data_IF_237488831290
#
_entry.id   IF_237488831290
#
_cell.length_a   1.000
_cell.length_b   1.000
_cell.length_c   1.000
_cell.angle_alpha   90.00
_cell.angle_beta   90.00
_cell.angle_gamma   90.00
#
_symmetry.space_group_name_H-M   'P 1'
#
loop_
_entity.id
_entity.type
_entity.pdbx_description
1 polymer ?
2 polymer ?
3 non-polymer ?
#
# COMPACT_ATOMS: atom_id res chain seq x y z
N UNK A 11 -17.96 -7.08 4.74
CA UNK A 11 -18.68 -6.08 3.91
C UNK A 11 -18.01 -6.00 2.54
N UNK A 12 -17.54 -4.81 2.12
CA UNK A 12 -16.88 -4.67 0.82
C UNK A 12 -15.38 -4.84 0.84
N UNK A 13 -14.83 -5.23 -0.30
CA UNK A 13 -13.39 -5.43 -0.46
C UNK A 13 -13.05 -4.98 -1.88
N UNK A 14 -11.85 -4.46 -2.08
CA UNK A 14 -11.47 -3.99 -3.39
C UNK A 14 -10.25 -4.68 -3.96
N UNK A 15 -10.43 -5.30 -5.13
CA UNK A 15 -9.35 -5.96 -5.84
C UNK A 15 -9.01 -5.04 -6.99
N UNK A 16 -7.75 -4.61 -7.02
CA UNK A 16 -7.27 -3.70 -8.05
C UNK A 16 -6.20 -4.37 -8.89
N UNK A 17 -6.31 -4.19 -10.20
CA UNK A 17 -5.39 -4.74 -11.18
C UNK A 17 -4.89 -3.53 -11.97
N UNK A 18 -3.83 -2.91 -11.47
CA UNK A 18 -3.30 -1.73 -12.13
C UNK A 18 -2.12 -2.06 -13.00
N UNK A 19 -2.18 -1.66 -14.26
CA UNK A 19 -1.06 -1.89 -15.14
C UNK A 19 -0.63 -0.50 -15.54
N UNK A 20 0.67 -0.27 -15.55
CA UNK A 20 1.17 1.03 -15.93
C UNK A 20 2.44 0.91 -16.72
N UNK A 21 2.72 1.98 -17.44
CA UNK A 21 3.90 2.07 -18.27
C UNK A 21 4.37 3.51 -18.18
N UNK A 22 5.67 3.70 -18.35
CA UNK A 22 6.31 5.00 -18.27
C UNK A 22 7.66 4.83 -18.94
N UNK A 23 8.50 5.85 -18.82
CA UNK A 23 9.83 5.76 -19.37
C UNK A 23 10.78 5.81 -18.18
N UNK A 24 11.53 4.74 -17.98
CA UNK A 24 12.48 4.71 -16.89
C UNK A 24 12.24 3.62 -15.86
N UNK A 25 13.29 3.34 -15.10
CA UNK A 25 13.31 2.35 -14.03
C UNK A 25 12.42 1.19 -14.48
N UNK A 26 11.22 0.99 -13.90
CA UNK A 26 10.52 -0.17 -14.48
C UNK A 26 9.61 0.47 -15.52
N UNK A 27 9.99 0.36 -16.79
CA UNK A 27 9.20 0.97 -17.84
C UNK A 27 7.82 0.31 -18.02
N UNK A 28 7.54 -0.70 -17.21
CA UNK A 28 6.24 -1.34 -17.26
C UNK A 28 6.02 -2.22 -16.04
N UNK A 29 4.82 -2.15 -15.48
CA UNK A 29 4.53 -2.95 -14.32
C UNK A 29 3.07 -3.25 -14.16
N UNK A 30 2.81 -4.26 -13.36
CA UNK A 30 1.47 -4.72 -13.07
C UNK A 30 1.42 -4.97 -11.58
N UNK A 31 0.37 -4.50 -10.93
CA UNK A 31 0.21 -4.66 -9.48
C UNK A 31 -1.23 -4.99 -9.12
N UNK A 32 -1.44 -6.16 -8.53
CA UNK A 32 -2.76 -6.59 -8.13
C UNK A 32 -2.87 -6.63 -6.62
N UNK A 33 -3.75 -5.79 -6.08
CA UNK A 33 -3.96 -5.70 -4.66
C UNK A 33 -5.37 -6.07 -4.25
N UNK A 34 -5.56 -6.08 -2.93
CA UNK A 34 -6.82 -6.41 -2.29
C UNK A 34 -6.81 -5.62 -0.99
N UNK A 35 -7.65 -4.60 -0.92
CA UNK A 35 -7.74 -3.75 0.26
C UNK A 35 -6.40 -3.08 0.47
N UNK A 36 -5.79 -2.68 -0.62
CA UNK A 36 -4.51 -2.00 -0.64
C UNK A 36 -3.25 -2.83 -0.40
N UNK A 37 -3.36 -4.02 0.18
CA UNK A 37 -2.18 -4.85 0.38
C UNK A 37 -1.92 -5.61 -0.91
N UNK A 38 -0.69 -5.61 -1.39
CA UNK A 38 -0.37 -6.28 -2.66
C UNK A 38 -0.43 -7.79 -2.62
N UNK A 39 -1.21 -8.36 -3.53
CA UNK A 39 -1.33 -9.80 -3.64
C UNK A 39 -0.08 -10.27 -4.35
N UNK A 40 0.06 -9.84 -5.60
CA UNK A 40 1.21 -10.18 -6.43
C UNK A 40 1.38 -9.21 -7.58
N UNK A 41 2.64 -9.02 -7.95
CA UNK A 41 3.01 -8.15 -9.05
C UNK A 41 3.14 -9.08 -10.25
N UNK A 42 3.81 -8.61 -11.29
CA UNK A 42 3.95 -9.41 -12.47
C UNK A 42 5.28 -9.20 -13.18
N UNK A 43 5.97 -10.32 -13.42
CA UNK A 43 7.25 -10.30 -14.09
C UNK A 43 7.02 -10.43 -15.58
N UNK A 44 7.35 -9.38 -16.32
CA UNK A 44 7.15 -9.35 -17.75
C UNK A 44 8.20 -10.11 -18.56
N UNK A 45 9.28 -10.49 -17.92
CA UNK A 45 10.35 -11.25 -18.57
C UNK A 45 9.89 -12.72 -18.62
N UNK A 46 9.82 -13.36 -17.46
CA UNK A 46 9.39 -14.76 -17.39
C UNK A 46 7.89 -14.86 -17.69
N UNK A 47 7.24 -13.70 -17.83
CA UNK A 47 5.81 -13.60 -18.14
C UNK A 47 4.96 -14.36 -17.12
N UNK A 48 5.14 -14.03 -15.85
CA UNK A 48 4.41 -14.68 -14.79
C UNK A 48 4.19 -13.74 -13.61
N UNK A 49 3.20 -14.06 -12.78
CA UNK A 49 2.89 -13.27 -11.59
C UNK A 49 3.86 -13.64 -10.48
N UNK A 50 4.09 -12.74 -9.53
CA UNK A 50 5.01 -13.00 -8.42
C UNK A 50 4.31 -12.72 -7.09
N UNK A 51 4.08 -13.75 -6.28
CA UNK A 51 3.40 -13.59 -4.99
C UNK A 51 4.16 -12.71 -4.02
N UNK A 52 3.44 -11.83 -3.34
CA UNK A 52 4.07 -10.98 -2.35
C UNK A 52 4.38 -11.88 -1.15
N UNK A 53 3.64 -12.99 -1.04
CA UNK A 53 3.84 -13.97 0.02
C UNK A 53 3.63 -15.37 -0.50
N UNK A 54 4.44 -16.33 -0.02
CA UNK A 54 4.36 -17.72 -0.42
C UNK A 54 2.96 -18.26 -0.22
N UNK A 55 2.29 -17.71 0.78
CA UNK A 55 0.93 -18.12 1.11
C UNK A 55 0.11 -18.08 -0.18
N UNK A 56 0.42 -17.12 -1.04
CA UNK A 56 -0.29 -16.92 -2.29
C UNK A 56 0.04 -17.88 -3.42
N UNK A 57 1.32 -17.91 -3.83
CA UNK A 57 1.84 -18.75 -4.91
C UNK A 57 0.86 -19.52 -5.82
N UNK A 58 0.17 -20.52 -5.26
CA UNK A 58 -0.78 -21.35 -5.99
C UNK A 58 -1.73 -20.62 -6.91
N UNK A 59 -2.21 -19.48 -6.47
CA UNK A 59 -3.17 -18.70 -7.24
C UNK A 59 -2.55 -17.82 -8.31
N UNK A 60 -1.31 -17.41 -8.10
CA UNK A 60 -0.61 -16.59 -9.08
C UNK A 60 -0.23 -17.53 -10.22
N UNK A 61 -0.30 -18.82 -9.91
CA UNK A 61 0.02 -19.87 -10.85
C UNK A 61 -0.98 -19.93 -12.01
N UNK A 62 -2.25 -20.08 -11.69
CA UNK A 62 -3.26 -20.17 -12.73
C UNK A 62 -3.73 -18.86 -13.33
N UNK A 63 -5.06 -18.69 -13.36
CA UNK A 63 -5.75 -17.50 -13.88
C UNK A 63 -5.71 -17.30 -15.40
N UNK A 64 -4.62 -17.70 -16.05
CA UNK A 64 -4.48 -17.57 -17.50
C UNK A 64 -5.19 -16.43 -18.21
N UNK A 65 -5.23 -15.25 -17.59
CA UNK A 65 -5.87 -14.07 -18.17
C UNK A 65 -4.90 -13.36 -19.12
N UNK A 66 -3.80 -14.06 -19.42
CA UNK A 66 -2.73 -13.56 -20.28
C UNK A 66 -3.15 -12.72 -21.48
N UNK A 67 -4.22 -13.13 -22.16
CA UNK A 67 -4.72 -12.41 -23.33
C UNK A 67 -5.11 -10.96 -23.07
N UNK A 68 -5.55 -10.68 -21.84
CA UNK A 68 -5.93 -9.33 -21.45
C UNK A 68 -4.65 -8.52 -21.22
N UNK A 69 -3.80 -9.05 -20.36
CA UNK A 69 -2.54 -8.41 -20.02
C UNK A 69 -1.85 -8.01 -21.32
N UNK A 70 -1.80 -8.95 -22.25
CA UNK A 70 -1.17 -8.74 -23.53
C UNK A 70 -1.73 -7.49 -24.17
N UNK A 71 -3.06 -7.42 -24.28
CA UNK A 71 -3.70 -6.27 -24.89
C UNK A 71 -3.51 -4.97 -24.12
N UNK A 72 -3.70 -5.04 -22.80
CA UNK A 72 -3.55 -3.89 -21.94
C UNK A 72 -2.15 -3.34 -22.19
N UNK A 73 -1.16 -4.22 -22.02
CA UNK A 73 0.25 -3.90 -22.20
C UNK A 73 0.48 -3.14 -23.51
N UNK A 74 0.04 -3.74 -24.60
CA UNK A 74 0.18 -3.12 -25.91
C UNK A 74 -0.43 -1.73 -25.91
N UNK A 75 -1.69 -1.62 -25.49
CA UNK A 75 -2.34 -0.32 -25.49
C UNK A 75 -1.53 0.70 -24.72
N UNK A 76 -0.99 0.27 -23.58
CA UNK A 76 -0.20 1.14 -22.72
C UNK A 76 1.00 1.62 -23.53
N UNK A 77 1.88 0.69 -23.87
CA UNK A 77 3.10 1.00 -24.63
C UNK A 77 2.78 1.87 -25.82
N UNK A 78 1.62 1.62 -26.40
CA UNK A 78 1.19 2.36 -27.55
C UNK A 78 1.07 3.84 -27.21
N UNK A 79 0.40 4.16 -26.12
CA UNK A 79 0.24 5.55 -25.71
C UNK A 79 1.59 6.19 -25.42
N UNK A 80 2.50 5.42 -24.84
CA UNK A 80 3.81 5.95 -24.53
C UNK A 80 4.54 6.29 -25.81
N UNK A 81 4.27 5.51 -26.84
CA UNK A 81 4.93 5.66 -28.12
C UNK A 81 4.44 6.87 -28.91
N UNK A 82 3.13 6.97 -29.07
CA UNK A 82 2.54 8.05 -29.83
C UNK A 82 2.21 9.30 -29.03
N UNK A 83 1.30 9.19 -28.07
CA UNK A 83 0.87 10.33 -27.28
C UNK A 83 1.98 11.14 -26.65
N UNK A 84 2.81 10.50 -25.84
CA UNK A 84 3.90 11.20 -25.17
C UNK A 84 4.67 12.19 -26.06
N UNK A 85 5.43 11.69 -27.05
CA UNK A 85 6.22 12.58 -27.93
C UNK A 85 5.44 13.80 -28.41
N UNK A 86 4.19 13.57 -28.75
CA UNK A 86 3.33 14.64 -29.23
C UNK A 86 3.30 15.82 -28.26
N UNK A 87 3.04 15.56 -26.99
CA UNK A 87 2.96 16.64 -26.01
C UNK A 87 4.11 16.76 -25.01
N UNK A 88 5.22 16.08 -25.27
CA UNK A 88 6.37 16.16 -24.39
C UNK A 88 6.84 17.60 -24.43
N UNK A 89 6.74 18.27 -23.29
CA UNK A 89 7.15 19.66 -23.24
C UNK A 89 6.03 20.60 -23.60
N UNK A 90 4.87 20.04 -23.97
CA UNK A 90 3.74 20.87 -24.32
C UNK A 90 2.93 21.13 -23.05
N UNK A 91 2.72 20.10 -22.23
CA UNK A 91 2.01 20.28 -20.97
C UNK A 91 2.86 19.70 -19.82
N UNK A 92 2.59 20.14 -18.57
CA UNK A 92 3.27 19.74 -17.33
C UNK A 92 3.17 18.28 -16.85
N UNK A 93 4.28 17.81 -16.28
CA UNK A 93 4.39 16.44 -15.76
C UNK A 93 3.94 16.34 -14.31
N UNK A 94 3.02 15.42 -14.05
CA UNK A 94 2.56 15.22 -12.70
C UNK A 94 3.71 14.55 -11.95
N UNK A 95 4.36 15.32 -11.09
CA UNK A 95 5.46 14.81 -10.29
C UNK A 95 4.91 14.73 -8.87
N UNK A 96 5.39 13.77 -8.09
CA UNK A 96 4.91 13.66 -6.73
C UNK A 96 6.14 13.58 -5.85
N UNK A 97 6.36 14.59 -5.01
CA UNK A 97 7.52 14.57 -4.13
C UNK A 97 7.35 13.45 -3.12
N UNK A 98 8.20 12.42 -3.20
CA UNK A 98 8.17 11.25 -2.31
C UNK A 98 8.51 11.53 -0.86
N UNK A 99 7.86 10.79 0.03
CA UNK A 99 8.10 10.93 1.45
C UNK A 99 8.56 9.60 2.02
N UNK A 100 9.62 9.64 2.81
CA UNK A 100 10.13 8.42 3.40
C UNK A 100 9.99 8.51 4.92
N UNK A 101 9.67 7.36 5.52
CA UNK A 101 9.53 7.22 6.98
C UNK A 101 10.23 5.92 7.40
N UNK A 102 10.77 5.87 8.61
CA UNK A 102 11.44 4.65 9.06
C UNK A 102 10.94 4.21 10.43
N UNK A 103 10.76 2.92 10.60
CA UNK A 103 10.27 2.38 11.86
C UNK A 103 10.59 0.89 11.95
N UNK A 104 10.33 0.27 13.11
CA UNK A 104 10.63 -1.15 13.30
C UNK A 104 9.39 -2.01 13.20
N UNK A 105 9.56 -3.25 12.74
CA UNK A 105 8.43 -4.17 12.63
C UNK A 105 7.81 -4.44 13.98
N UNK A 106 8.65 -4.81 14.93
CA UNK A 106 8.23 -5.11 16.30
C UNK A 106 8.76 -3.98 17.14
N UNK A 107 8.18 -3.76 18.32
CA UNK A 107 8.66 -2.69 19.19
C UNK A 107 10.12 -2.94 19.53
N UNK A 108 10.80 -1.89 19.98
CA UNK A 108 12.21 -1.95 20.31
C UNK A 108 12.64 -2.76 21.53
N UNK A 109 13.56 -3.70 21.32
CA UNK A 109 14.13 -4.55 22.38
C UNK A 109 15.61 -4.66 22.06
N UNK A 110 16.44 -3.86 22.74
CA UNK A 110 17.88 -3.85 22.49
C UNK A 110 18.50 -5.23 22.46
N UNK A 111 19.43 -5.44 21.56
CA UNK A 111 20.08 -6.73 21.45
C UNK A 111 19.25 -7.84 20.83
N UNK A 112 17.92 -7.69 20.80
CA UNK A 112 17.06 -8.70 20.21
C UNK A 112 16.79 -8.33 18.75
N UNK A 113 16.86 -9.33 17.86
CA UNK A 113 16.64 -9.19 16.41
C UNK A 113 15.39 -8.43 16.01
N UNK A 114 15.56 -7.55 15.02
CA UNK A 114 14.45 -6.74 14.53
C UNK A 114 14.58 -6.50 13.03
N UNK A 115 13.68 -5.67 12.50
CA UNK A 115 13.67 -5.36 11.08
C UNK A 115 13.21 -3.92 10.86
N UNK A 116 14.05 -3.13 10.22
CA UNK A 116 13.73 -1.74 9.92
C UNK A 116 12.92 -1.69 8.64
N UNK A 117 11.99 -0.77 8.57
CA UNK A 117 11.15 -0.63 7.38
C UNK A 117 11.26 0.78 6.85
N UNK A 118 11.52 0.90 5.56
CA UNK A 118 11.58 2.21 4.97
C UNK A 118 10.33 2.27 4.14
N UNK A 119 9.41 3.14 4.57
CA UNK A 119 8.13 3.33 3.90
C UNK A 119 8.10 4.58 3.03
N UNK A 120 7.97 4.39 1.72
CA UNK A 120 7.94 5.51 0.79
C UNK A 120 6.52 5.73 0.34
N UNK A 121 6.07 6.98 0.40
CA UNK A 121 4.73 7.36 0.01
C UNK A 121 4.73 8.59 -0.91
N UNK A 122 3.62 8.76 -1.64
CA UNK A 122 3.43 9.86 -2.61
C UNK A 122 4.44 9.70 -3.75
N UNK A 123 4.72 8.45 -4.08
CA UNK A 123 5.67 8.13 -5.10
C UNK A 123 5.10 8.29 -6.48
N UNK A 124 5.62 9.29 -7.19
CA UNK A 124 5.17 9.49 -8.55
C UNK A 124 6.15 10.31 -9.36
N UNK A 125 6.66 9.75 -10.47
CA UNK A 125 6.36 8.40 -10.99
C UNK A 125 7.11 7.31 -10.22
N UNK A 126 6.66 6.06 -10.37
CA UNK A 126 7.25 4.88 -9.71
C UNK A 126 8.62 4.57 -10.31
N UNK A 127 9.61 5.35 -9.91
CA UNK A 127 10.97 5.22 -10.39
C UNK A 127 11.84 5.67 -9.24
N UNK A 128 12.64 4.78 -8.67
CA UNK A 128 13.44 5.19 -7.54
C UNK A 128 14.51 4.19 -7.20
N UNK A 129 15.31 4.57 -6.21
CA UNK A 129 16.40 3.74 -5.74
C UNK A 129 16.57 4.00 -4.26
N UNK A 130 16.57 2.94 -3.48
CA UNK A 130 16.69 3.06 -2.03
C UNK A 130 18.03 2.52 -1.49
N UNK A 131 18.72 3.31 -0.68
CA UNK A 131 20.00 2.90 -0.10
C UNK A 131 19.93 3.16 1.39
N UNK A 132 20.42 2.20 2.18
CA UNK A 132 20.42 2.33 3.62
C UNK A 132 21.85 2.59 4.09
N UNK A 133 21.99 3.37 5.15
CA UNK A 133 23.30 3.66 5.72
C UNK A 133 23.17 3.51 7.23
N UNK A 134 24.30 3.62 7.92
CA UNK A 134 24.34 3.54 9.37
C UNK A 134 25.47 4.48 9.75
N UNK A 135 25.14 5.73 9.99
CA UNK A 135 26.14 6.76 10.30
C UNK A 135 26.90 6.98 9.01
N UNK A 136 26.15 7.14 7.92
CA UNK A 136 26.72 7.37 6.60
C UNK A 136 27.42 6.13 6.06
N UNK A 137 27.79 5.22 6.94
CA UNK A 137 28.42 3.98 6.53
C UNK A 137 27.34 3.19 5.81
N UNK A 138 27.47 3.06 4.49
CA UNK A 138 26.49 2.31 3.72
C UNK A 138 26.46 0.88 4.19
N UNK A 139 25.36 0.19 3.93
CA UNK A 139 25.20 -1.20 4.35
C UNK A 139 24.26 -1.92 3.42
N UNK A 140 24.44 -3.22 3.29
CA UNK A 140 23.59 -4.03 2.43
C UNK A 140 22.91 -5.14 3.25
N UNK A 141 22.19 -6.01 2.55
CA UNK A 141 21.45 -7.08 3.21
C UNK A 141 19.99 -6.69 3.15
N UNK A 142 19.75 -5.51 2.59
CA UNK A 142 18.43 -4.97 2.42
C UNK A 142 17.69 -5.79 1.39
N UNK A 143 16.37 -5.85 1.53
CA UNK A 143 15.56 -6.58 0.59
C UNK A 143 15.27 -5.68 -0.59
N UNK A 144 14.78 -6.27 -1.69
CA UNK A 144 14.46 -5.50 -2.89
C UNK A 144 13.35 -4.54 -2.52
N UNK A 145 13.34 -3.34 -3.10
CA UNK A 145 12.28 -2.38 -2.81
C UNK A 145 11.09 -2.72 -3.69
N UNK A 146 9.94 -2.98 -3.09
CA UNK A 146 8.76 -3.31 -3.87
C UNK A 146 7.79 -2.15 -3.98
N UNK A 147 7.57 -1.74 -5.22
CA UNK A 147 6.66 -0.67 -5.49
C UNK A 147 5.31 -1.33 -5.64
N UNK A 148 4.26 -0.64 -5.24
CA UNK A 148 2.92 -1.19 -5.35
C UNK A 148 2.02 -0.05 -5.72
N UNK A 149 1.02 -0.36 -6.52
CA UNK A 149 0.05 0.64 -6.94
C UNK A 149 -0.86 0.89 -5.76
N UNK A 150 -1.42 2.08 -5.72
CA UNK A 150 -2.32 2.41 -4.64
C UNK A 150 -3.46 3.26 -5.20
N UNK A 151 -4.60 3.20 -4.54
CA UNK A 151 -5.78 3.94 -4.95
C UNK A 151 -5.47 5.38 -5.28
N UNK A 152 -6.07 5.89 -6.33
CA UNK A 152 -5.80 7.27 -6.69
C UNK A 152 -4.67 7.41 -7.67
N UNK A 153 -4.36 6.31 -8.36
CA UNK A 153 -3.30 6.31 -9.36
C UNK A 153 -1.96 6.73 -8.79
N UNK A 154 -1.54 6.12 -7.70
CA UNK A 154 -0.25 6.47 -7.14
C UNK A 154 0.45 5.22 -6.71
N UNK A 155 1.61 5.40 -6.11
CA UNK A 155 2.40 4.28 -5.67
C UNK A 155 2.99 4.51 -4.31
N UNK A 156 3.49 3.43 -3.75
CA UNK A 156 4.17 3.44 -2.47
C UNK A 156 5.15 2.28 -2.58
N UNK A 157 6.22 2.34 -1.81
CA UNK A 157 7.21 1.29 -1.84
C UNK A 157 7.75 1.05 -0.45
N UNK A 158 8.24 -0.16 -0.21
CA UNK A 158 8.80 -0.54 1.07
C UNK A 158 10.16 -1.15 0.84
N UNK A 159 11.04 -1.01 1.85
CA UNK A 159 12.37 -1.61 1.82
C UNK A 159 12.60 -2.02 3.25
N UNK A 160 12.85 -3.31 3.44
CA UNK A 160 13.09 -3.86 4.75
C UNK A 160 14.56 -4.18 4.93
N UNK A 161 15.03 -4.12 6.17
CA UNK A 161 16.41 -4.39 6.52
C UNK A 161 16.46 -4.97 7.93
N UNK A 162 16.78 -6.26 8.05
CA UNK A 162 16.86 -6.89 9.38
C UNK A 162 18.07 -6.24 10.05
N UNK A 163 18.07 -6.17 11.37
CA UNK A 163 19.19 -5.58 12.10
C UNK A 163 18.93 -5.83 13.59
N UNK A 164 19.98 -5.72 14.42
CA UNK A 164 19.82 -5.91 15.87
C UNK A 164 20.11 -4.60 16.57
N UNK A 165 19.05 -3.86 16.86
CA UNK A 165 19.04 -2.56 17.52
C UNK A 165 19.98 -2.40 18.69
N UNK A 166 20.76 -1.32 18.64
CA UNK A 166 21.71 -1.00 19.69
C UNK A 166 21.69 0.52 19.96
N UNK A 167 21.75 0.93 21.23
CA UNK A 167 21.75 2.29 21.77
C UNK A 167 22.39 3.43 21.01
N UNK A 168 23.44 3.16 20.25
CA UNK A 168 24.14 4.22 19.55
C UNK A 168 23.96 4.15 18.05
N UNK A 169 22.97 3.38 17.61
CA UNK A 169 22.67 3.22 16.19
C UNK A 169 22.10 4.50 15.58
N UNK A 170 22.16 4.58 14.26
CA UNK A 170 21.61 5.69 13.49
C UNK A 170 21.47 5.26 12.04
N UNK A 171 20.30 4.70 11.72
CA UNK A 171 20.04 4.24 10.38
C UNK A 171 19.34 5.32 9.59
N UNK A 172 19.68 5.38 8.32
CA UNK A 172 19.12 6.36 7.40
C UNK A 172 18.73 5.63 6.13
N UNK A 173 17.57 5.98 5.61
CA UNK A 173 17.05 5.38 4.40
C UNK A 173 16.99 6.46 3.35
N UNK A 174 17.74 6.30 2.28
CA UNK A 174 17.82 7.29 1.23
C UNK A 174 17.10 6.93 -0.07
N UNK A 175 16.09 7.70 -0.38
CA UNK A 175 15.32 7.49 -1.58
C UNK A 175 15.86 8.46 -2.63
N UNK A 176 16.11 7.95 -3.83
CA UNK A 176 16.63 8.77 -4.90
C UNK A 176 15.63 8.66 -6.03
N UNK A 177 14.78 9.67 -6.11
CA UNK A 177 13.72 9.72 -7.11
C UNK A 177 14.22 10.07 -8.51
N UNK A 178 13.58 9.53 -9.53
CA UNK A 178 13.92 9.77 -10.94
C UNK A 178 15.40 9.89 -11.22
N UNK A 179 16.14 8.83 -10.91
CA UNK A 179 17.60 8.74 -11.14
C UNK A 179 18.42 9.72 -10.31
N UNK A 180 18.36 11.00 -10.66
CA UNK A 180 19.15 12.02 -10.00
C UNK A 180 18.43 13.31 -9.63
N UNK A 181 17.12 13.39 -9.84
CA UNK A 181 16.40 14.61 -9.49
C UNK A 181 15.48 14.46 -8.28
N UNK A 182 15.99 14.88 -7.12
CA UNK A 182 15.32 14.86 -5.81
C UNK A 182 15.51 13.61 -4.97
N UNK A 183 16.16 13.80 -3.83
CA UNK A 183 16.42 12.70 -2.91
C UNK A 183 15.60 12.97 -1.66
N UNK A 184 15.43 11.95 -0.84
CA UNK A 184 14.69 12.08 0.40
C UNK A 184 15.44 11.18 1.37
N UNK A 185 15.68 11.67 2.58
CA UNK A 185 16.41 10.87 3.55
C UNK A 185 15.64 10.79 4.85
N UNK A 186 15.34 9.58 5.31
CA UNK A 186 14.61 9.42 6.55
C UNK A 186 15.56 8.80 7.55
N UNK A 187 15.59 9.34 8.75
CA UNK A 187 16.48 8.82 9.79
C UNK A 187 15.71 8.09 10.88
N UNK A 188 16.36 7.13 11.50
CA UNK A 188 15.77 6.38 12.59
C UNK A 188 16.86 6.21 13.61
N UNK A 189 16.49 6.47 14.84
CA UNK A 189 17.39 6.34 15.97
C UNK A 189 16.62 5.52 16.98
N UNK A 190 17.30 5.02 18.01
CA UNK A 190 16.63 4.22 19.03
C UNK A 190 15.61 5.03 19.87
N UNK A 191 14.34 4.88 19.51
CA UNK A 191 13.14 5.51 20.12
C UNK A 191 13.10 7.02 20.45
N UNK B 1 8.63 11.36 -19.90
CA UNK B 1 8.44 11.36 -18.41
C UNK B 1 7.01 11.07 -18.01
N UNK B 2 6.15 10.80 -19.00
CA UNK B 2 4.76 10.53 -18.73
C UNK B 2 4.47 9.12 -18.23
N UNK B 3 3.29 8.92 -17.67
CA UNK B 3 2.89 7.61 -17.17
C UNK B 3 1.44 7.32 -17.50
N UNK B 4 1.15 6.08 -17.83
CA UNK B 4 -0.20 5.73 -18.17
C UNK B 4 -0.64 4.54 -17.36
N UNK B 5 -1.93 4.50 -17.02
CA UNK B 5 -2.47 3.38 -16.25
C UNK B 5 -3.63 2.80 -17.00
N UNK B 6 -3.73 1.48 -16.98
CA UNK B 6 -4.83 0.79 -17.59
C UNK B 6 -5.36 0.06 -16.36
N UNK B 7 -6.17 0.79 -15.59
CA UNK B 7 -6.70 0.29 -14.32
C UNK B 7 -8.05 -0.37 -14.43
N UNK B 8 -8.17 -1.51 -13.77
CA UNK B 8 -9.42 -2.24 -13.75
C UNK B 8 -9.74 -2.71 -12.34
N UNK B 9 -10.62 -1.98 -11.66
CA UNK B 9 -11.01 -2.30 -10.31
C UNK B 9 -12.20 -3.21 -10.25
N UNK B 10 -12.10 -4.19 -9.38
CA UNK B 10 -13.14 -5.18 -9.17
C UNK B 10 -13.56 -5.17 -7.70
N UNK B 11 -14.79 -4.74 -7.41
CA UNK B 11 -15.32 -4.67 -6.04
C UNK B 11 -16.24 -5.85 -5.73
N UNK B 12 -16.00 -6.51 -4.60
CA UNK B 12 -16.84 -7.66 -4.26
C UNK B 12 -17.06 -7.67 -2.77
N UNK B 13 -18.16 -8.27 -2.35
CA UNK B 13 -18.50 -8.39 -0.93
C UNK B 13 -17.98 -9.75 -0.47
N UNK B 14 -18.18 -10.08 0.80
CA UNK B 14 -17.74 -11.37 1.29
C UNK B 14 -18.44 -12.45 0.49
N UNK B 15 -18.07 -13.71 0.73
CA UNK B 15 -18.64 -14.86 0.02
C UNK B 15 -18.02 -14.91 -1.37
N UNK B 16 -18.25 -13.86 -2.16
CA UNK B 16 -17.68 -13.80 -3.49
C UNK B 16 -18.63 -13.22 -4.52
N UNK B 17 -19.39 -12.22 -4.12
CA UNK B 17 -20.35 -11.63 -5.04
C UNK B 17 -19.83 -10.30 -5.60
N UNK B 18 -19.65 -10.23 -6.93
CA UNK B 18 -19.18 -9.02 -7.60
C UNK B 18 -20.18 -7.93 -7.30
N UNK B 19 -19.72 -6.71 -7.13
CA UNK B 19 -20.64 -5.62 -6.82
C UNK B 19 -20.54 -4.47 -7.81
N UNK B 20 -19.35 -4.29 -8.38
CA UNK B 20 -19.08 -3.20 -9.32
C UNK B 20 -17.87 -3.58 -10.16
N UNK B 21 -17.67 -2.89 -11.27
CA UNK B 21 -16.54 -3.16 -12.14
C UNK B 21 -16.27 -1.94 -13.03
N UNK B 22 -14.99 -1.67 -13.25
CA UNK B 22 -14.55 -0.57 -14.11
C UNK B 22 -13.26 -0.91 -14.84
N UNK B 23 -12.98 -0.12 -15.88
CA UNK B 23 -11.79 -0.26 -16.70
C UNK B 23 -11.57 1.18 -17.07
N UNK B 24 -10.37 1.68 -16.87
CA UNK B 24 -10.12 3.08 -17.15
C UNK B 24 -8.69 3.35 -17.55
N UNK B 25 -8.56 4.10 -18.64
CA UNK B 25 -7.25 4.49 -19.15
C UNK B 25 -6.96 5.89 -18.65
N UNK B 26 -5.72 6.12 -18.23
CA UNK B 26 -5.33 7.42 -17.69
C UNK B 26 -3.88 7.77 -17.95
N UNK B 27 -3.71 8.83 -18.74
CA UNK B 27 -2.40 9.32 -19.12
C UNK B 27 -2.04 10.44 -18.15
N UNK B 28 -0.76 10.54 -17.81
CA UNK B 28 -0.30 11.53 -16.84
C UNK B 28 -1.15 11.18 -15.63
N UNK B 29 -1.37 12.11 -14.71
CA UNK B 29 -2.22 11.73 -13.57
C UNK B 29 -3.67 12.03 -13.88
N UNK B 30 -3.90 12.67 -15.02
CA UNK B 30 -5.24 13.00 -15.46
C UNK B 30 -5.91 11.69 -15.90
N UNK B 31 -7.23 11.63 -15.75
CA UNK B 31 -7.97 10.45 -16.12
C UNK B 31 -8.65 10.69 -17.46
N UNK B 32 -8.52 9.70 -18.35
CA UNK B 32 -9.11 9.80 -19.68
C UNK B 32 -10.46 9.13 -19.85
N UNK B 33 -10.51 7.82 -19.96
CA UNK B 33 -11.80 7.18 -20.18
C UNK B 33 -12.10 5.94 -19.37
N UNK B 34 -13.38 5.71 -19.13
CA UNK B 34 -13.82 4.56 -18.36
C UNK B 34 -14.95 3.86 -19.06
N UNK B 35 -15.03 2.55 -18.89
CA UNK B 35 -16.10 1.80 -19.51
C UNK B 35 -17.35 2.17 -18.75
N UNK B 36 -18.49 2.03 -19.43
CA UNK B 36 -19.80 2.30 -18.87
C UNK B 36 -20.76 1.19 -19.33
N UNK B 37 -20.91 0.13 -18.50
CA UNK B 37 -21.78 -1.03 -18.80
C UNK B 37 -23.22 -0.69 -19.19
N UNK B 38 -23.65 0.54 -18.93
CA UNK B 38 -24.98 1.01 -19.27
C UNK B 38 -24.98 1.25 -20.77
N UNK B 39 -24.13 2.17 -21.20
CA UNK B 39 -23.98 2.53 -22.61
C UNK B 39 -23.30 1.38 -23.36
N UNK B 40 -22.69 0.46 -22.60
CA UNK B 40 -22.00 -0.68 -23.19
C UNK B 40 -20.67 -0.36 -23.85
N UNK B 41 -20.32 0.93 -23.90
CA UNK B 41 -19.08 1.37 -24.53
C UNK B 41 -18.15 2.06 -23.54
N UNK B 42 -16.94 2.35 -24.00
CA UNK B 42 -15.95 3.05 -23.18
C UNK B 42 -16.16 4.54 -23.35
N UNK B 43 -16.66 5.17 -22.30
CA UNK B 43 -16.95 6.59 -22.26
C UNK B 43 -15.86 7.46 -21.66
N UNK B 44 -15.59 8.62 -22.27
CA UNK B 44 -14.58 9.58 -21.82
C UNK B 44 -14.99 10.28 -20.55
N UNK B 45 -13.98 10.83 -19.88
CA UNK B 45 -14.17 11.54 -18.64
C UNK B 45 -13.36 12.81 -18.80
N UNK B 46 -12.69 13.21 -17.74
CA UNK B 46 -11.89 14.44 -17.70
C UNK B 46 -11.57 15.23 -18.96
N UNK B 47 -12.57 16.05 -19.27
CA UNK B 47 -12.60 16.96 -20.41
C UNK B 47 -11.72 18.15 -20.06
N UNK B 48 -10.45 17.88 -19.77
CA UNK B 48 -9.53 18.95 -19.44
C UNK B 48 -8.87 19.42 -20.72
N UNK B 49 -7.62 19.83 -20.63
CA UNK B 49 -6.90 20.26 -21.80
C UNK B 49 -6.81 19.08 -22.79
N UNK B 50 -6.85 17.86 -22.22
CA UNK B 50 -6.77 16.63 -22.99
C UNK B 50 -8.11 16.07 -23.45
N UNK B 51 -9.14 16.92 -23.50
CA UNK B 51 -10.47 16.46 -23.93
C UNK B 51 -10.37 15.74 -25.26
N UNK B 52 -9.56 16.33 -26.15
CA UNK B 52 -9.35 15.78 -27.49
C UNK B 52 -8.87 14.33 -27.39
N UNK B 53 -7.74 14.14 -26.71
CA UNK B 53 -7.14 12.83 -26.52
C UNK B 53 -8.15 11.80 -26.02
N UNK B 54 -8.98 12.23 -25.07
CA UNK B 54 -10.00 11.36 -24.50
C UNK B 54 -10.84 10.65 -25.53
N UNK B 55 -11.47 11.41 -26.43
CA UNK B 55 -12.31 10.84 -27.47
C UNK B 55 -11.59 9.70 -28.16
N UNK B 56 -10.41 10.03 -28.67
CA UNK B 56 -9.58 9.07 -29.39
C UNK B 56 -9.43 7.77 -28.61
N UNK B 57 -8.75 7.85 -27.45
CA UNK B 57 -8.50 6.70 -26.59
C UNK B 57 -9.66 5.72 -26.60
N UNK B 58 -10.85 6.25 -26.31
CA UNK B 58 -12.06 5.43 -26.26
C UNK B 58 -12.44 4.82 -27.59
N UNK B 59 -12.44 5.62 -28.65
CA UNK B 59 -12.79 5.11 -29.97
C UNK B 59 -11.95 3.87 -30.25
N UNK B 60 -10.64 4.05 -30.17
CA UNK B 60 -9.69 2.97 -30.43
C UNK B 60 -10.05 1.73 -29.62
N UNK B 61 -10.21 1.91 -28.33
CA UNK B 61 -10.56 0.81 -27.43
C UNK B 61 -11.90 0.23 -27.80
N UNK B 62 -12.80 1.09 -28.26
CA UNK B 62 -14.14 0.69 -28.64
C UNK B 62 -14.13 -0.25 -29.82
N UNK B 63 -13.35 0.08 -30.85
CA UNK B 63 -13.28 -0.74 -32.04
C UNK B 63 -12.42 -1.99 -31.85
N UNK B 64 -12.60 -2.69 -30.73
CA UNK B 64 -11.83 -3.90 -30.46
C UNK B 64 -12.75 -4.95 -29.88
N UNK B 65 -13.24 -5.82 -30.76
CA UNK B 65 -14.16 -6.91 -30.40
C UNK B 65 -13.83 -7.59 -29.08
N UNK B 66 -12.56 -7.97 -28.91
CA UNK B 66 -12.10 -8.65 -27.70
C UNK B 66 -12.32 -7.82 -26.44
N UNK B 67 -11.73 -6.63 -26.41
CA UNK B 67 -11.81 -5.71 -25.26
C UNK B 67 -13.23 -5.50 -24.81
N UNK B 68 -14.07 -5.04 -25.74
CA UNK B 68 -15.45 -4.79 -25.43
C UNK B 68 -16.06 -6.06 -24.86
N UNK B 69 -15.87 -7.18 -25.55
CA UNK B 69 -16.43 -8.45 -25.08
C UNK B 69 -15.76 -8.95 -23.78
N UNK B 70 -14.57 -8.45 -23.50
CA UNK B 70 -13.83 -8.80 -22.30
C UNK B 70 -14.51 -8.05 -21.18
N UNK B 71 -14.71 -6.75 -21.40
CA UNK B 71 -15.35 -5.89 -20.43
C UNK B 71 -16.77 -6.35 -20.15
N UNK B 72 -17.57 -6.43 -21.20
CA UNK B 72 -18.97 -6.88 -21.11
C UNK B 72 -19.14 -8.03 -20.12
N UNK B 73 -18.31 -9.06 -20.29
CA UNK B 73 -18.37 -10.23 -19.44
C UNK B 73 -17.91 -9.90 -18.03
N UNK B 74 -16.93 -9.01 -17.93
CA UNK B 74 -16.36 -8.57 -16.66
C UNK B 74 -16.75 -9.17 -15.31
N UNK B 75 -17.88 -8.72 -14.76
CA UNK B 75 -18.34 -9.21 -13.47
C UNK B 75 -18.28 -10.72 -13.31
N UNK B 76 -18.60 -11.47 -14.36
CA UNK B 76 -18.55 -12.92 -14.30
C UNK B 76 -17.11 -13.41 -14.14
N UNK B 77 -16.17 -12.67 -14.73
CA UNK B 77 -14.75 -13.03 -14.59
C UNK B 77 -14.40 -12.77 -13.14
N UNK B 78 -14.64 -11.54 -12.69
CA UNK B 78 -14.37 -11.10 -11.31
C UNK B 78 -14.57 -12.21 -10.28
N UNK B 79 -15.61 -13.00 -10.46
CA UNK B 79 -15.91 -14.11 -9.57
C UNK B 79 -14.85 -15.20 -9.74
N UNK B 80 -14.82 -15.80 -10.92
CA UNK B 80 -13.86 -16.87 -11.23
C UNK B 80 -12.44 -16.45 -10.86
N UNK B 81 -12.04 -15.29 -11.36
CA UNK B 81 -10.73 -14.70 -11.14
C UNK B 81 -10.34 -14.66 -9.67
N UNK B 82 -11.28 -14.28 -8.81
CA UNK B 82 -11.01 -14.16 -7.39
C UNK B 82 -11.30 -15.42 -6.59
N UNK B 83 -12.37 -16.09 -6.95
CA UNK B 83 -12.86 -17.28 -6.28
C UNK B 83 -11.85 -18.20 -5.57
N UNK B 84 -10.92 -18.83 -6.32
CA UNK B 84 -9.92 -19.73 -5.73
C UNK B 84 -9.22 -19.30 -4.43
N UNK B 85 -9.18 -18.00 -4.18
CA UNK B 85 -8.54 -17.48 -2.97
C UNK B 85 -9.38 -16.49 -2.14
N UNK B 86 -10.52 -16.07 -2.69
CA UNK B 86 -11.35 -15.09 -1.98
C UNK B 86 -11.71 -15.46 -0.57
N UNK B 87 -11.94 -16.74 -0.32
CA UNK B 87 -12.26 -17.19 1.02
C UNK B 87 -11.04 -16.94 1.91
N UNK B 88 -9.88 -17.39 1.44
CA UNK B 88 -8.63 -17.22 2.16
C UNK B 88 -8.43 -15.77 2.58
N UNK B 89 -8.47 -14.87 1.61
CA UNK B 89 -8.30 -13.45 1.89
C UNK B 89 -9.30 -12.88 2.88
N UNK B 90 -10.60 -12.99 2.57
CA UNK B 90 -11.64 -12.46 3.45
C UNK B 90 -11.62 -13.06 4.85
N UNK B 91 -11.05 -14.26 4.97
CA UNK B 91 -10.99 -14.95 6.25
C UNK B 91 -9.57 -15.35 6.68
N UNK B 92 -8.61 -14.47 6.45
CA UNK B 92 -7.22 -14.70 6.86
C UNK B 92 -6.97 -13.64 7.93
N UNK B 93 -6.48 -14.06 9.09
CA UNK B 93 -6.24 -13.10 10.16
C UNK B 93 -5.01 -13.40 10.98
N UNK B 94 -4.34 -12.35 11.44
CA UNK B 94 -3.18 -12.49 12.29
C UNK B 94 -3.54 -11.64 13.50
N UNK B 95 -3.56 -12.29 14.65
CA UNK B 95 -3.90 -11.63 15.90
C UNK B 95 -2.82 -10.60 16.32
N UNK B 96 -3.24 -9.48 16.90
CA UNK B 96 -2.29 -8.45 17.33
C UNK B 96 -1.54 -8.81 18.61
N UNK B 97 -0.41 -8.16 18.80
CA UNK B 97 0.38 -8.38 19.99
C UNK B 97 0.42 -7.01 20.65
N UNK B 98 0.32 -6.97 21.97
CA UNK B 98 0.34 -5.68 22.68
C UNK B 98 1.46 -5.63 23.70
N UNK B 99 2.00 -4.44 23.92
CA UNK B 99 3.07 -4.25 24.89
C UNK B 99 2.97 -2.81 25.34
N UNK B 100 2.89 -2.60 26.66
CA UNK B 100 2.79 -1.26 27.20
C UNK B 100 4.12 -0.88 27.85
N UNK B 101 4.53 0.36 27.63
CA UNK B 101 5.77 0.88 28.16
C UNK B 101 5.58 2.40 28.27
N UNK B 102 6.55 3.06 28.89
CA UNK B 102 6.50 4.50 29.07
C UNK B 102 7.51 5.15 28.12
N UNK B 103 7.15 6.31 27.56
CA UNK B 103 8.06 7.00 26.65
C UNK B 103 8.09 8.49 26.96
N UNK B 104 9.18 9.12 26.53
CA UNK B 104 9.40 10.55 26.70
C UNK B 104 8.13 11.30 26.31
N UNK B 105 7.64 12.16 27.21
CA UNK B 105 6.43 12.99 27.05
C UNK B 105 6.31 13.78 25.76
N UNK B 106 5.19 13.57 25.07
CA UNK B 106 4.87 14.25 23.83
C UNK B 106 4.28 15.60 24.25
N UNK B 107 3.01 15.78 23.92
CA UNK B 107 2.29 16.99 24.26
C UNK B 107 1.77 16.78 25.69
N UNK B 108 1.77 17.86 26.48
CA UNK B 108 1.31 17.91 27.89
C UNK B 108 2.43 17.84 28.96
N UNK B 109 2.09 18.28 30.17
CA UNK B 109 3.00 18.35 31.30
C UNK B 109 3.08 17.17 32.28
N UNK B 110 2.14 16.23 32.17
CA UNK B 110 2.13 15.06 33.05
C UNK B 110 3.54 14.45 33.04
N UNK B 111 4.01 13.95 34.19
CA UNK B 111 5.34 13.35 34.32
C UNK B 111 5.56 11.97 33.65
N UNK B 112 4.49 11.34 33.21
CA UNK B 112 4.55 10.01 32.57
C UNK B 112 3.62 9.89 31.35
N UNK B 113 4.15 9.37 30.24
CA UNK B 113 3.37 9.19 29.03
C UNK B 113 3.46 7.71 28.68
N UNK B 114 2.33 7.01 28.70
CA UNK B 114 2.30 5.60 28.38
C UNK B 114 2.04 5.38 26.88
N UNK B 115 2.66 4.34 26.34
CA UNK B 115 2.53 4.01 24.94
C UNK B 115 2.15 2.55 24.76
N UNK B 116 1.02 2.32 24.12
CA UNK B 116 0.53 0.98 23.88
C UNK B 116 0.95 0.58 22.49
N UNK B 117 1.80 -0.43 22.40
CA UNK B 117 2.26 -0.87 21.09
C UNK B 117 1.47 -2.07 20.58
N UNK B 118 0.63 -1.84 19.60
CA UNK B 118 -0.14 -2.93 19.04
C UNK B 118 0.48 -3.20 17.69
N UNK B 119 0.86 -4.45 17.44
CA UNK B 119 1.49 -4.76 16.19
C UNK B 119 1.25 -6.17 15.72
N UNK B 120 1.61 -6.39 14.45
CA UNK B 120 1.50 -7.70 13.82
C UNK B 120 0.14 -8.24 13.49
N UNK B 121 -0.82 -7.37 13.24
CA UNK B 121 -2.18 -7.82 12.96
C UNK B 121 -2.69 -7.58 11.55
N UNK B 122 -3.75 -8.33 11.20
CA UNK B 122 -4.41 -8.21 9.91
C UNK B 122 -5.84 -8.68 10.11
N UNK B 123 -6.85 -7.95 9.57
CA UNK B 123 -6.73 -6.71 8.78
C UNK B 123 -6.35 -5.54 9.64
N UNK B 124 -6.45 -4.36 9.05
CA UNK B 124 -6.08 -3.13 9.73
C UNK B 124 -7.05 -2.67 10.80
N UNK B 125 -8.28 -3.16 10.74
CA UNK B 125 -9.30 -2.75 11.71
C UNK B 125 -8.99 -3.14 13.16
N UNK B 126 -8.93 -2.13 14.03
CA UNK B 126 -8.62 -2.35 15.44
C UNK B 126 -9.00 -1.15 16.31
N UNK B 127 -9.36 -1.45 17.56
CA UNK B 127 -9.78 -0.43 18.53
C UNK B 127 -9.01 -0.54 19.84
N UNK B 128 -8.46 0.59 20.28
CA UNK B 128 -7.67 0.65 21.51
C UNK B 128 -8.38 1.53 22.54
N UNK B 129 -8.47 1.05 23.77
CA UNK B 129 -9.11 1.82 24.85
C UNK B 129 -8.23 1.65 26.05
N UNK B 130 -8.17 2.66 26.91
CA UNK B 130 -7.36 2.58 28.11
C UNK B 130 -8.19 2.39 29.37
N UNK B 131 -7.57 1.89 30.43
CA UNK B 131 -8.25 1.66 31.69
C UNK B 131 -7.39 1.95 32.92
N UNK B 132 -7.89 2.81 33.80
CA UNK B 132 -7.21 3.18 35.05
C UNK B 132 -7.93 2.45 36.19
N UNK B 133 -7.32 1.39 36.70
CA UNK B 133 -7.89 0.62 37.80
C UNK B 133 -9.24 0.03 37.41
N UNK B 134 -9.29 -0.61 36.24
CA UNK B 134 -10.53 -1.22 35.77
C UNK B 134 -11.54 -0.23 35.26
N UNK B 135 -11.18 1.05 35.31
CA UNK B 135 -12.04 2.13 34.86
C UNK B 135 -11.68 2.71 33.51
N UNK B 136 -12.67 2.87 32.64
CA UNK B 136 -12.44 3.43 31.33
C UNK B 136 -12.00 4.89 31.44
N UNK B 137 -11.04 5.29 30.62
CA UNK B 137 -10.55 6.65 30.63
C UNK B 137 -10.79 7.32 29.28
N UNK B 138 -11.68 8.33 29.25
CA UNK B 138 -11.98 9.04 28.00
C UNK B 138 -10.73 9.66 27.35
N UNK B 139 -10.85 10.01 26.08
CA UNK B 139 -9.75 10.59 25.31
C UNK B 139 -9.44 12.07 25.59
N UNK B 140 -8.17 12.31 25.85
CA UNK B 140 -7.60 13.64 26.11
C UNK B 140 -6.11 13.34 25.90
N UNK B 141 -5.62 13.70 24.72
CA UNK B 141 -4.24 13.47 24.29
C UNK B 141 -4.03 11.99 23.93
N UNK B 142 -5.15 11.25 23.92
CA UNK B 142 -5.14 9.84 23.53
C UNK B 142 -5.15 10.00 22.02
N UNK B 143 -3.96 10.12 21.45
CA UNK B 143 -3.78 10.28 20.01
C UNK B 143 -3.03 9.04 19.50
N UNK B 144 -3.63 8.35 18.53
CA UNK B 144 -3.07 7.14 17.93
C UNK B 144 -2.46 7.39 16.53
N UNK B 145 -3.18 6.94 15.49
CA UNK B 145 -2.81 7.06 14.07
C UNK B 145 -3.90 6.25 13.33
N UNK B 146 -3.55 5.71 12.17
CA UNK B 146 -4.47 4.88 11.41
C UNK B 146 -3.64 3.72 10.93
N UNK B 147 -3.61 2.68 11.76
CA UNK B 147 -2.87 1.46 11.51
C UNK B 147 -1.90 1.51 10.32
N UNK B 148 -0.63 1.69 10.61
CA UNK B 148 0.41 1.76 9.58
C UNK B 148 0.63 0.41 8.93
N UNK B 149 0.62 0.37 7.60
CA UNK B 149 0.83 -0.90 6.91
C UNK B 149 2.29 -1.21 6.96
N UNK B 150 2.62 -2.49 6.94
CA UNK B 150 4.01 -2.91 6.96
C UNK B 150 4.37 -3.43 5.59
N UNK B 151 3.38 -3.67 4.74
CA UNK B 151 3.65 -4.21 3.42
C UNK B 151 3.89 -5.70 3.58
N UNK B 152 4.21 -6.07 4.82
CA UNK B 152 4.47 -7.41 5.25
C UNK B 152 3.11 -8.12 5.38
N UNK B 153 2.03 -7.46 4.94
CA UNK B 153 0.63 -7.94 5.05
C UNK B 153 0.17 -7.99 6.50
N UNK B 154 0.81 -7.13 7.30
CA UNK B 154 0.55 -6.95 8.71
C UNK B 154 0.48 -5.45 8.93
N UNK B 155 -0.04 -5.09 10.09
CA UNK B 155 -0.19 -3.70 10.45
C UNK B 155 0.22 -3.49 11.91
N UNK B 156 0.39 -2.22 12.25
CA UNK B 156 0.76 -1.83 13.61
C UNK B 156 0.33 -0.39 13.84
N UNK B 157 0.23 -0.01 15.11
CA UNK B 157 -0.15 1.36 15.48
C UNK B 157 0.22 1.54 16.94
N UNK B 158 0.01 2.73 17.46
CA UNK B 158 0.36 2.98 18.85
C UNK B 158 -0.61 3.96 19.48
N UNK B 159 -0.85 3.81 20.77
CA UNK B 159 -1.77 4.67 21.49
C UNK B 159 -1.06 5.27 22.69
N UNK B 160 -1.22 6.58 22.88
CA UNK B 160 -0.57 7.28 23.98
C UNK B 160 -1.56 7.73 25.05
N UNK B 161 -1.06 7.81 26.28
CA UNK B 161 -1.85 8.21 27.42
C UNK B 161 -0.98 8.85 28.49
N UNK B 162 -1.25 10.11 28.80
CA UNK B 162 -0.50 10.83 29.82
C UNK B 162 -1.13 10.61 31.20
N UNK B 163 -0.31 10.57 32.24
CA UNK B 163 -0.80 10.31 33.58
C UNK B 163 0.14 10.77 34.69
N UNK B 164 -0.32 10.57 35.92
CA UNK B 164 0.46 10.91 37.11
C UNK B 164 0.55 9.64 37.97
N UNK B 165 1.78 9.16 38.20
CA UNK B 165 2.06 7.97 39.00
C UNK B 165 1.73 7.99 40.49
N UNK B 166 0.77 7.16 40.88
CA UNK B 166 0.37 7.03 42.28
C UNK B 166 0.36 5.53 42.49
N UNK B 167 1.27 5.02 43.32
CA UNK B 167 1.34 3.57 43.57
C UNK B 167 -0.04 3.02 43.88
N UNK B 168 -0.34 1.86 43.34
CA UNK B 168 -1.65 1.27 43.56
C UNK B 168 -2.49 1.50 42.32
N UNK B 169 -1.99 2.34 41.43
CA UNK B 169 -2.66 2.62 40.17
C UNK B 169 -2.17 1.59 39.15
N UNK B 170 -3.09 1.12 38.34
CA UNK B 170 -2.79 0.13 37.32
C UNK B 170 -3.47 0.57 36.04
N UNK B 171 -2.68 0.70 34.98
CA UNK B 171 -3.18 1.12 33.69
C UNK B 171 -3.15 -0.05 32.76
N UNK B 172 -4.21 -0.20 32.00
CA UNK B 172 -4.31 -1.31 31.06
C UNK B 172 -4.79 -0.79 29.72
N UNK B 173 -4.18 -1.32 28.66
CA UNK B 173 -4.53 -0.94 27.30
C UNK B 173 -5.32 -2.12 26.79
N UNK B 174 -6.55 -1.85 26.35
CA UNK B 174 -7.42 -2.90 25.85
C UNK B 174 -7.50 -2.75 24.36
N UNK B 175 -7.29 -3.86 23.67
CA UNK B 175 -7.33 -3.87 22.21
C UNK B 175 -8.24 -4.97 21.66
N UNK B 176 -9.21 -4.55 20.86
CA UNK B 176 -10.15 -5.46 20.22
C UNK B 176 -9.85 -5.40 18.76
N UNK B 177 -9.49 -6.56 18.23
CA UNK B 177 -9.15 -6.67 16.83
C UNK B 177 -10.27 -7.44 16.15
N UNK B 178 -10.70 -6.95 15.01
CA UNK B 178 -11.76 -7.61 14.25
C UNK B 178 -11.39 -9.05 13.85
N UNK B 179 -10.17 -9.46 14.14
CA UNK B 179 -9.74 -10.80 13.80
C UNK B 179 -9.69 -11.74 15.00
N UNK B 180 -10.08 -11.24 16.16
CA UNK B 180 -10.07 -12.03 17.39
C UNK B 180 -11.12 -11.52 18.39
N UNK B 181 -11.98 -12.42 18.84
CA UNK B 181 -13.03 -12.09 19.80
C UNK B 181 -12.43 -11.84 21.19
N UNK B 182 -11.28 -12.47 21.46
CA UNK B 182 -10.59 -12.32 22.73
C UNK B 182 -9.87 -10.99 22.81
N UNK B 183 -10.41 -10.03 23.57
CA UNK B 183 -9.76 -8.72 23.68
C UNK B 183 -8.41 -8.95 24.33
N UNK B 184 -7.38 -8.26 23.84
CA UNK B 184 -6.04 -8.40 24.39
C UNK B 184 -5.84 -7.25 25.36
N UNK B 185 -4.97 -7.44 26.34
CA UNK B 185 -4.71 -6.42 27.33
C UNK B 185 -3.25 -6.45 27.76
N UNK B 186 -2.78 -5.32 28.30
CA UNK B 186 -1.42 -5.21 28.77
C UNK B 186 -1.52 -4.16 29.86
N UNK B 187 -1.08 -4.48 31.07
CA UNK B 187 -1.16 -3.56 32.21
C UNK B 187 0.16 -2.90 32.54
N UNK B 188 0.08 -1.81 33.27
CA UNK B 188 1.25 -1.05 33.68
C UNK B 188 1.02 -0.37 35.02
N UNK B 189 1.90 -0.63 35.98
CA UNK B 189 1.83 -0.03 37.31
C UNK B 189 3.12 0.71 37.60
N UNK B 190 3.07 1.73 38.48
CA UNK B 190 4.26 2.51 38.83
C UNK B 190 5.25 1.66 39.66
#
# INVERSE_FOLDING_TARGET
ASTPVFWDDPQNHTFRHTLFCQDGIPNIGLSETYDEDELFSFDFSQNTRVPRLPDFAEWAQGQGDASAIAFDKSFCEMLMREVSPKLEGQIPVSRGLPVAEVFTLKPLEFGKPNTLVCFISNLFPPTLTVNWQLHSAPVEGASPTSISAVDGLTFQAFSYLNFTPEPFDLYSCTVTHEIDRYTAIAYWVPQ
GFVAHVESTCVLNDAGTPQDFTYCVSFNKDLLACWDPDVGKIVPCEFGVLSRLAEIISNILNEQESLIHRLQNGLQDCATHTQPFWDVLTHRTRAPSVRVAQTTPFNTREPVMLACYVWGFYPADVTITWMKNGQLVPSHSNKEKTAQPNGDWTYQTVSYLALTPSYGDVYTCVVQHSGTSEPIRGDWTPG
#
